data_IF_568598477993
#
_entry.id   IF_568598477993
#
_cell.length_a   1.000
_cell.length_b   1.000
_cell.length_c   1.000
_cell.angle_alpha   90.00
_cell.angle_beta   90.00
_cell.angle_gamma   90.00
#
_symmetry.space_group_name_H-M   'P 1'
#
loop_
_entity.id
_entity.type
_entity.pdbx_description
1 polymer ?
#
# COMPACT_ATOMS: atom_id res chain seq x y z
N UNK A 1 2.15 12.95 3.13
CA UNK A 1 4.28 12.37 3.15
C UNK A 1 3.83 11.73 1.90
N UNK A 2 4.66 11.50 1.01
CA UNK A 2 4.38 11.10 -0.25
C UNK A 2 4.85 9.76 -0.10
N UNK A 3 4.46 8.39 -0.90
CA UNK A 3 5.00 6.98 -1.14
C UNK A 3 5.20 6.74 -2.45
N UNK A 4 6.04 6.33 -2.40
CA UNK A 4 6.07 5.47 -4.08
C UNK A 4 5.77 4.23 -4.28
N UNK A 5 5.15 3.76 -5.00
CA UNK A 5 4.33 2.17 -5.27
C UNK A 5 5.45 1.47 -5.94
N UNK A 6 5.86 0.19 -5.60
CA UNK A 6 6.27 -0.47 -6.32
C UNK A 6 5.74 -1.09 -8.04
N UNK A 7 6.49 -0.72 -8.95
CA UNK A 7 5.93 -0.65 -10.45
C UNK A 7 5.17 0.68 -10.40
N UNK A 8 5.44 1.55 -9.92
CA UNK A 8 5.21 3.03 -10.19
C UNK A 8 3.91 3.70 -9.60
N UNK A 9 3.98 4.77 -9.94
CA UNK A 9 2.98 5.75 -8.82
C UNK A 9 3.64 6.30 -7.94
N UNK A 10 2.78 7.41 -7.67
CA UNK A 10 3.35 8.28 -6.43
C UNK A 10 1.73 8.60 -5.81
N UNK A 11 1.54 8.04 -4.36
CA UNK A 11 0.43 8.62 -3.54
C UNK A 11 0.89 9.55 -2.45
N UNK A 12 -0.11 10.74 -2.46
CA UNK A 12 0.01 11.69 -1.28
C UNK A 12 -1.13 11.19 -0.50
N UNK A 13 -0.44 11.09 1.14
CA UNK A 13 -1.27 10.86 1.74
C UNK A 13 -1.17 11.55 3.42
N UNK A 14 -1.67 11.64 4.05
CA UNK A 14 -1.84 12.65 5.53
C UNK A 14 -1.80 11.56 6.78
N UNK A 15 -2.87 10.42 6.83
CA UNK A 15 -2.91 9.35 7.29
C UNK A 15 -2.88 7.74 7.08
N UNK A 16 -2.80 6.98 7.73
CA UNK A 16 -2.87 5.15 7.38
C UNK A 16 -4.30 4.95 6.18
N UNK A 17 -5.36 5.63 6.84
CA UNK A 17 -6.89 5.71 6.30
C UNK A 17 -6.64 6.04 4.32
N UNK A 18 -6.15 7.41 4.33
CA UNK A 18 -6.10 7.74 3.00
C UNK A 18 -5.27 7.25 2.41
N UNK A 19 -4.04 6.45 2.80
CA UNK A 19 -2.89 5.97 2.03
C UNK A 19 -3.75 4.37 1.52
N UNK A 20 -3.89 3.74 2.78
CA UNK A 20 -4.98 2.69 2.28
C UNK A 20 -6.15 2.50 1.02
N UNK A 21 -6.83 3.93 1.53
CA UNK A 21 -7.80 4.17 0.30
C UNK A 21 -7.26 4.60 -0.85
N UNK A 22 -6.16 5.55 -1.34
CA UNK A 22 -5.27 5.80 -2.34
C UNK A 22 -4.58 4.63 -3.02
N UNK A 23 -4.66 3.73 -2.46
CA UNK A 23 -3.66 2.39 -2.57
C UNK A 23 -5.12 1.09 -3.71
N UNK A 24 -5.84 1.45 -2.52
CA UNK A 24 -7.27 0.89 -3.34
C UNK A 24 -7.70 1.38 -4.39
N UNK A 25 -7.55 2.68 -4.77
CA UNK A 25 -7.96 3.30 -5.95
C UNK A 25 -7.40 2.94 -7.32
N UNK A 26 -5.82 3.06 -6.96
CA UNK A 26 -4.65 2.66 -7.97
C UNK A 26 -4.97 1.53 -8.57
N UNK A 27 -5.52 0.54 -7.79
CA UNK A 27 -5.81 -0.79 -7.91
C UNK A 27 -6.43 -1.53 -8.57
N UNK A 28 -7.96 -0.04 -8.63
CA UNK A 28 -9.49 -0.52 -8.79
C UNK A 28 -9.29 -1.52 -10.06
N UNK A 29 -8.50 -0.96 -11.20
CA UNK A 29 -8.53 -1.85 -12.51
C UNK A 29 -8.23 -3.66 -12.40
N UNK A 30 -7.14 -3.47 -11.09
CA UNK A 30 -7.13 -4.95 -10.81
C UNK A 30 -7.95 -5.67 -9.47
N UNK A 31 -7.94 -5.02 -8.61
CA UNK A 31 -8.81 -5.70 -7.51
C UNK A 31 -10.20 -5.37 -7.29
N UNK A 32 -10.84 -5.67 -7.55
CA UNK A 32 -12.63 -5.65 -7.36
C UNK A 32 -12.71 -5.89 -5.87
N UNK A 33 -12.44 -5.32 -4.94
CA UNK A 33 -12.70 -5.48 -3.78
C UNK A 33 -13.78 -4.35 -3.04
N UNK A 34 -14.70 -4.86 -2.52
CA UNK A 34 -16.09 -4.27 -2.07
C UNK A 34 -15.64 -3.64 -0.46
N UNK A 35 -14.60 -3.85 -0.09
CA UNK A 35 -14.59 -3.32 1.35
C UNK A 35 -12.73 -3.53 1.09
N UNK A 36 -12.39 -1.85 2.69
CA UNK A 36 -10.88 -2.04 2.45
C UNK A 36 -10.50 -3.39 2.73
N UNK A 37 -11.04 -4.38 3.58
CA UNK A 37 -10.72 -5.48 4.67
C UNK A 37 -10.50 -6.31 3.51
N UNK A 38 -11.43 -6.75 2.24
CA UNK A 38 -11.27 -7.78 1.09
C UNK A 38 -10.52 -6.91 0.61
N UNK A 39 -9.68 -5.63 0.15
CA UNK A 39 -8.43 -5.09 -0.77
C UNK A 39 -7.23 -5.38 0.14
N UNK A 40 -7.48 -5.40 1.18
CA UNK A 40 -5.96 -5.72 2.47
C UNK A 40 -5.94 -7.43 1.87
N UNK A 41 -6.59 -8.08 2.02
CA UNK A 41 -6.70 -9.18 2.13
C UNK A 41 -6.06 -9.80 0.32
N UNK A 42 -7.02 -9.09 -0.44
CA UNK A 42 -6.74 -9.43 -1.59
C UNK A 42 -5.38 -9.09 -1.65
N UNK A 43 -4.68 -7.91 -1.58
CA UNK A 43 -3.35 -7.28 -1.74
C UNK A 43 -2.29 -8.07 -1.16
N UNK A 44 -2.03 -8.77 0.25
CA UNK A 44 -1.78 -9.38 1.00
C UNK A 44 -1.47 -10.47 0.17
N UNK A 45 -2.80 -11.30 -0.26
CA UNK A 45 -2.38 -12.76 -1.11
C UNK A 45 -1.37 -12.34 -2.25
N UNK A 46 -1.93 -11.51 -3.24
CA UNK A 46 -0.77 -11.01 -4.23
C UNK A 46 0.58 -10.61 -3.51
N UNK A 47 0.70 -9.97 -2.68
CA UNK A 47 2.33 -9.80 -1.96
C UNK A 47 2.78 -11.40 -1.53
N UNK A 48 2.10 -12.08 -1.17
CA UNK A 48 2.63 -13.32 -1.31
C UNK A 48 2.92 -14.32 -2.55
N UNK A 49 2.16 -14.24 -3.44
CA UNK A 49 2.08 -15.15 -4.67
C UNK A 49 3.71 -14.17 -5.15
N UNK A 50 3.57 -12.96 -5.53
CA UNK A 50 4.27 -12.48 -5.94
C UNK A 50 6.28 -12.53 -5.37
N UNK A 51 5.72 -12.74 -4.29
CA UNK A 51 7.40 -12.39 -3.47
C UNK A 51 8.06 -13.55 -2.50
N UNK A 52 6.81 -13.79 -1.77
CA UNK A 52 6.30 -15.03 -0.78
C UNK A 52 6.36 -13.91 0.47
N UNK A 53 6.20 -12.25 0.47
CA UNK A 53 5.80 -11.73 1.86
C UNK A 53 4.62 -12.01 2.36
N UNK A 54 4.89 -12.09 3.67
CA UNK A 54 3.66 -12.40 4.69
C UNK A 54 3.42 -10.78 4.66
N UNK A 55 2.10 -10.22 4.34
CA UNK A 55 1.49 -9.12 4.53
C UNK A 55 0.05 -9.62 5.63
N UNK A 56 0.52 -8.59 6.91
CA UNK A 56 -0.89 -8.75 8.32
C UNK A 56 -1.65 -7.74 7.57
N UNK A 57 -3.25 -8.32 7.75
CA UNK A 57 -4.34 -7.20 7.40
C UNK A 57 -5.01 -7.07 8.76
N UNK A 58 -4.99 -6.94 9.77
CA UNK A 58 -5.57 -7.03 11.31
C UNK A 58 -5.84 -5.51 11.48
N UNK A 59 -4.74 -4.67 11.19
CA UNK A 59 -5.13 -3.38 10.94
C UNK A 59 -4.25 -2.92 9.84
N UNK A 60 -4.71 -1.53 9.64
CA UNK A 60 -4.26 -0.70 8.12
C UNK A 60 -2.46 -0.14 8.65
N UNK A 61 -2.00 -0.09 10.17
CA UNK A 61 -0.83 -0.01 10.15
C UNK A 61 0.05 -0.83 10.59
N UNK A 62 0.11 -2.39 10.94
CA UNK A 62 0.65 -3.36 10.25
C UNK A 62 0.34 -3.81 8.77
N UNK A 63 -0.36 -3.27 7.82
CA UNK A 63 -0.51 -3.94 6.81
C UNK A 63 0.32 -2.96 5.94
N UNK A 64 0.29 -1.47 6.16
CA UNK A 64 1.40 -0.91 5.44
C UNK A 64 2.99 -0.62 5.89
N UNK A 65 2.92 -1.19 7.10
CA UNK A 65 4.15 -1.47 7.56
C UNK A 65 4.99 -2.62 7.11
N UNK A 66 3.81 -3.76 6.84
CA UNK A 66 4.26 -4.78 5.73
C UNK A 66 4.70 -4.28 4.81
N UNK A 67 3.54 -3.46 3.82
CA UNK A 67 4.24 -3.18 2.29
C UNK A 67 5.33 -2.08 2.98
N UNK A 68 5.29 -1.79 3.33
CA UNK A 68 7.03 -0.83 3.34
C UNK A 68 8.21 -2.17 3.49
N UNK A 69 8.44 -2.51 4.41
CA UNK A 69 9.22 -3.62 4.98
C UNK A 69 9.54 -4.51 3.72
N UNK A 70 8.17 -5.18 2.83
CA UNK A 70 7.86 -5.93 1.65
C UNK A 70 8.91 -5.12 0.32
N UNK A 71 9.09 -3.44 0.67
CA UNK A 71 9.68 -2.38 -0.40
C UNK A 71 8.09 -2.41 -1.44
N UNK A 72 6.98 -3.03 -1.48
CA UNK A 72 5.49 -2.66 -2.06
C UNK A 72 5.22 -0.67 -2.71
N UNK A 73 5.73 -0.18 -1.12
CA UNK A 73 5.64 1.26 -0.98
C UNK A 73 6.72 1.72 -0.60
N UNK A 74 7.58 3.04 -0.44
CA UNK A 74 8.34 3.30 -0.11
C UNK A 74 8.21 4.92 0.30
N UNK A 75 7.97 5.46 1.29
CA UNK A 75 8.34 7.00 1.79
C UNK A 75 9.48 7.40 0.75
N UNK A 76 8.93 8.51 0.49
CA UNK A 76 9.45 9.89 -0.60
C UNK A 76 9.72 10.50 0.76
N UNK A 77 10.97 11.01 0.87
CA UNK A 77 11.17 12.10 1.66
C UNK A 77 11.25 13.46 1.11
N UNK A 78 10.14 14.53 1.04
CA UNK A 78 10.35 15.76 0.57
C UNK A 78 11.39 16.64 0.77
N UNK A 79 12.67 16.49 0.15
CA UNK A 79 13.47 17.40 0.15
C UNK A 79 13.27 19.06 -0.09
N UNK A 80 13.19 19.50 1.50
CA UNK A 80 13.45 20.80 1.08
C UNK A 80 14.79 21.08 0.13
N UNK A 81 14.17 21.73 -0.77
CA UNK A 81 15.03 22.59 -1.79
C UNK A 81 15.15 23.88 -0.83
N UNK A 82 16.94 24.15 -0.36
CA UNK A 82 17.15 25.27 0.24
C UNK A 82 17.41 26.02 -0.53
#
# INVERSE_FOLDING_TARGET
MIYEVLGGGRIEAASPVELVEALRQLDHDWIHSVSVEDFMADMADRCKLQTGAVVRTDTMVNFLHDLQSGGFITPVPIEQTI
#
